data_IF_914845949857
#
_entry.id   IF_914845949857
#
_cell.length_a   1.000
_cell.length_b   1.000
_cell.length_c   1.000
_cell.angle_alpha   90.00
_cell.angle_beta   90.00
_cell.angle_gamma   90.00
#
_symmetry.space_group_name_H-M   'P 1'
#
loop_
_entity.id
_entity.type
_entity.pdbx_description
1 polymer ?
#
# COMPACT_ATOMS: atom_id res chain seq x y z
N UNK A 1 -27.80 -9.58 11.85
CA UNK A 1 -26.87 -8.88 12.14
C UNK A 1 -26.29 -8.56 13.64
N UNK A 2 -26.56 -8.09 14.79
CA UNK A 2 -26.17 -8.17 15.90
C UNK A 2 -25.69 -9.15 16.30
N UNK A 3 -26.53 -10.27 16.14
CA UNK A 3 -25.38 -11.73 16.80
C UNK A 3 -24.32 -11.97 16.09
N UNK A 4 -24.12 -11.66 14.69
CA UNK A 4 -22.89 -12.46 13.80
C UNK A 4 -22.06 -11.37 14.16
N UNK A 5 -22.11 -10.09 14.11
CA UNK A 5 -20.83 -9.73 14.52
C UNK A 5 -20.60 -9.17 16.15
N UNK A 6 -21.08 -9.62 16.75
CA UNK A 6 -21.21 -10.03 18.61
C UNK A 6 -20.12 -11.29 18.45
N UNK A 7 -20.38 -12.41 17.70
CA UNK A 7 -19.36 -13.39 17.21
C UNK A 7 -18.74 -13.61 16.50
N UNK A 8 -18.65 -12.93 15.33
CA UNK A 8 -17.43 -12.75 14.61
C UNK A 8 -16.18 -12.33 15.05
N UNK A 9 -14.79 -12.39 14.44
CA UNK A 9 -13.66 -12.17 14.75
C UNK A 9 -13.13 -10.80 14.53
N UNK A 10 -13.03 -10.09 15.87
CA UNK A 10 -12.76 -8.61 16.13
C UNK A 10 -11.52 -8.58 15.37
N UNK A 11 -11.08 -7.11 14.81
CA UNK A 11 -9.93 -6.41 14.06
C UNK A 11 -10.50 -5.18 13.89
N UNK A 12 -9.62 -4.07 14.48
CA UNK A 12 -9.44 -2.89 14.11
C UNK A 12 -7.97 -2.33 13.36
N UNK A 13 -7.72 -3.26 12.67
CA UNK A 13 -6.38 -3.28 12.33
C UNK A 13 -6.26 -2.23 10.94
N UNK A 14 -7.17 -2.90 10.11
CA UNK A 14 -7.42 -1.22 8.68
C UNK A 14 -7.96 -0.11 9.06
N UNK A 15 -8.67 -0.32 10.20
CA UNK A 15 -9.39 1.26 10.88
C UNK A 15 -8.06 2.16 11.23
N UNK A 16 -6.99 1.38 12.09
CA UNK A 16 -6.00 2.04 12.52
C UNK A 16 -5.06 2.36 11.45
N UNK A 17 -4.93 1.48 10.89
CA UNK A 17 -4.02 1.79 9.66
C UNK A 17 -4.23 3.05 8.87
N UNK A 18 -5.38 3.54 8.13
CA UNK A 18 -6.35 4.70 7.83
C UNK A 18 -5.93 5.71 8.82
N UNK A 19 -6.70 5.58 10.04
CA UNK A 19 -5.95 6.91 10.87
C UNK A 19 -4.42 7.27 10.74
N UNK A 20 -3.70 6.06 10.90
CA UNK A 20 -2.23 6.55 11.09
C UNK A 20 -1.84 7.43 9.96
N UNK A 21 -2.35 6.84 8.85
CA UNK A 21 -2.30 7.31 7.40
C UNK A 21 -2.26 8.60 7.18
N UNK A 22 -4.12 9.05 7.41
CA UNK A 22 -4.32 10.36 7.84
C UNK A 22 -3.82 11.21 8.40
N UNK A 23 -3.37 10.79 10.04
CA UNK A 23 -2.36 11.00 11.32
C UNK A 23 -0.74 11.81 10.33
N UNK A 24 -0.48 11.18 9.44
CA UNK A 24 1.01 11.16 8.64
C UNK A 24 0.39 12.38 7.43
N UNK A 25 -0.66 12.35 6.94
CA UNK A 25 -0.91 13.67 5.82
C UNK A 25 -1.15 15.23 6.53
N UNK A 26 -1.68 14.98 7.99
CA UNK A 26 -1.94 15.96 8.96
C UNK A 26 -0.87 16.81 8.97
N UNK A 27 0.21 16.11 9.60
CA UNK A 27 1.07 16.42 10.69
C UNK A 27 3.09 16.18 10.16
N UNK A 28 2.96 15.71 8.81
CA UNK A 28 4.25 15.28 8.33
C UNK A 28 4.29 15.99 6.85
N UNK A 29 5.71 16.17 6.35
CA UNK A 29 5.67 16.32 4.76
C UNK A 29 5.84 15.07 4.13
N UNK A 30 4.75 14.98 3.74
CA UNK A 30 4.82 13.11 2.99
C UNK A 30 4.75 13.17 1.25
N UNK A 31 5.98 14.42 1.42
CA UNK A 31 6.52 14.21 -0.57
C UNK A 31 5.28 14.27 -1.68
N UNK A 32 6.04 14.35 -2.74
CA UNK A 32 4.92 14.06 -4.03
C UNK A 32 4.70 12.99 -4.22
N UNK A 33 4.32 12.79 -5.12
CA UNK A 33 3.26 11.22 -5.80
C UNK A 33 4.74 11.17 -6.71
N UNK A 34 5.37 10.25 -6.68
CA UNK A 34 6.51 9.43 -7.55
C UNK A 34 6.50 9.38 -8.68
N UNK A 35 7.37 9.97 -9.76
CA UNK A 35 7.21 10.00 -11.06
C UNK A 35 6.48 9.15 -11.91
N UNK A 36 6.71 8.07 -11.41
CA UNK A 36 6.57 6.64 -11.81
C UNK A 36 5.15 6.31 -11.93
N UNK A 37 4.81 7.18 -10.96
CA UNK A 37 3.31 6.71 -10.45
C UNK A 37 2.09 8.09 -10.87
N UNK A 38 2.88 8.85 -11.82
CA UNK A 38 1.76 10.18 -11.68
C UNK A 38 1.40 9.94 -12.85
N UNK A 39 0.24 10.69 -13.43
CA UNK A 39 -0.25 10.45 -14.49
C UNK A 39 0.34 10.52 -15.92
N UNK A 40 0.62 9.89 -17.24
CA UNK A 40 0.99 9.97 -17.98
C UNK A 40 0.42 10.41 -19.29
N UNK A 41 -0.62 10.37 -19.20
CA UNK A 41 -1.98 10.49 -20.50
C UNK A 41 -2.35 12.24 -20.78
N UNK A 42 -1.62 12.94 -20.21
CA UNK A 42 -2.21 14.15 -20.54
C UNK A 42 -0.90 14.93 -20.94
N UNK A 43 -1.26 15.80 -22.13
CA UNK A 43 -0.09 16.30 -23.43
C UNK A 43 1.60 16.06 -22.80
N UNK A 44 1.35 17.00 -21.53
CA UNK A 44 2.71 17.60 -21.25
C UNK A 44 3.65 16.79 -20.42
N UNK A 45 3.10 15.53 -20.14
CA UNK A 45 3.24 14.21 -19.11
C UNK A 45 4.56 13.49 -19.35
N UNK A 46 4.90 13.50 -20.46
CA UNK A 46 6.05 12.72 -21.21
C UNK A 46 7.39 14.10 -20.90
N UNK A 47 7.16 15.27 -21.29
CA UNK A 47 8.10 16.17 -20.76
C UNK A 47 8.37 16.43 -19.76
N UNK A 48 7.65 16.25 -18.50
CA UNK A 48 7.58 16.60 -16.94
C UNK A 48 8.02 14.65 -16.48
N UNK A 49 8.61 13.97 -17.45
CA UNK A 49 8.87 12.51 -16.68
C UNK A 49 7.80 11.68 -16.42
N UNK A 50 6.57 12.15 -16.24
CA UNK A 50 5.41 11.13 -15.78
C UNK A 50 5.15 9.78 -16.61
N UNK A 51 5.11 8.86 -15.43
CA UNK A 51 5.18 7.54 -15.99
C UNK A 51 5.86 6.71 -16.36
N UNK A 52 6.91 7.41 -16.21
CA UNK A 52 8.58 7.15 -16.59
C UNK A 52 9.01 6.00 -15.62
N UNK A 53 9.31 4.73 -15.89
CA UNK A 53 9.96 3.99 -14.88
C UNK A 53 8.52 3.26 -13.78
N UNK A 54 7.39 3.03 -14.66
CA UNK A 54 6.34 2.64 -14.45
C UNK A 54 6.75 1.12 -14.43
N UNK A 55 6.28 0.42 -13.91
CA UNK A 55 6.19 -1.18 -14.09
C UNK A 55 4.46 -1.96 -13.84
N UNK A 56 4.07 -2.30 -14.75
CA UNK A 56 2.37 -2.74 -15.01
C UNK A 56 2.25 -3.99 -14.32
N UNK A 57 2.26 -4.16 -12.71
CA UNK A 57 1.95 -5.34 -12.19
C UNK A 57 1.69 -6.93 -13.10
N UNK A 58 0.58 -6.30 -13.63
CA UNK A 58 -0.01 -7.64 -14.51
C UNK A 58 0.89 -8.25 -14.99
N UNK A 59 2.13 -7.33 -16.37
CA UNK A 59 3.20 -7.60 -17.32
C UNK A 59 4.23 -9.10 -16.26
N UNK A 60 4.08 -8.72 -14.91
CA UNK A 60 5.10 -9.73 -13.87
C UNK A 60 4.58 -10.90 -13.29
N UNK A 61 5.27 -11.95 -13.54
CA UNK A 61 4.76 -13.47 -12.24
C UNK A 61 3.93 -13.03 -11.27
N UNK A 62 2.83 -13.51 -11.01
CA UNK A 62 2.34 -13.82 -9.78
C UNK A 62 1.48 -12.49 -9.82
N UNK A 63 1.33 -11.96 -10.56
CA UNK A 63 0.59 -10.16 -10.68
C UNK A 63 1.14 -9.19 -9.73
N UNK A 64 2.90 -9.22 -9.50
CA UNK A 64 3.40 -8.54 -8.61
C UNK A 64 4.57 -7.81 -8.67
N UNK A 65 4.89 -6.67 -8.73
CA UNK A 65 6.19 -5.96 -9.23
C UNK A 65 7.08 -5.55 -7.50
N UNK A 66 7.83 -5.39 -7.74
CA UNK A 66 8.95 -4.66 -6.73
C UNK A 66 8.82 -3.28 -7.20
N UNK A 67 8.24 -2.67 -7.06
CA UNK A 67 8.08 -1.06 -6.58
C UNK A 67 7.85 -0.05 -6.11
N UNK A 68 8.68 1.25 -5.60
CA UNK A 68 8.63 2.11 -4.37
C UNK A 68 7.05 2.47 -5.02
N UNK A 69 6.32 2.32 -3.28
CA UNK A 69 4.81 2.81 -3.83
C UNK A 69 4.51 4.25 -3.39
N UNK A 70 5.35 4.47 -2.03
CA UNK A 70 5.56 5.77 -0.87
C UNK A 70 6.37 6.36 -1.79
N UNK A 71 6.12 7.89 -1.42
CA UNK A 71 7.18 9.28 -1.50
C UNK A 71 8.70 8.77 -0.68
N UNK A 72 9.37 9.42 -0.99
CA UNK A 72 10.74 9.12 -0.05
C UNK A 72 10.58 8.93 1.08
N UNK A 73 9.81 10.49 1.41
CA UNK A 73 9.71 10.74 2.97
C UNK A 73 8.89 10.01 3.92
N UNK A 74 8.29 8.77 2.94
CA UNK A 74 7.39 8.19 3.99
C UNK A 74 8.05 6.35 3.73
N UNK A 75 8.97 6.68 2.98
CA UNK A 75 9.98 5.00 2.87
C UNK A 75 9.80 4.58 3.89
N UNK A 76 9.45 3.13 4.03
CA UNK A 76 9.58 1.97 4.95
C UNK A 76 8.34 2.58 5.54
N UNK A 77 7.56 3.24 5.53
CA UNK A 77 6.35 3.52 6.96
C UNK A 77 5.76 2.36 6.49
N UNK A 78 4.53 1.71 7.41
CA UNK A 78 4.00 0.47 7.42
C UNK A 78 2.87 0.88 7.88
N UNK A 79 1.93 0.95 7.34
CA UNK A 79 0.26 1.38 8.96
C UNK A 79 -0.24 0.24 8.99
N UNK A 80 -0.34 -0.64 7.92
CA UNK A 80 -0.96 -1.85 7.79
C UNK A 80 -0.80 -2.95 8.91
N UNK A 81 -1.27 -3.56 9.95
CA UNK A 81 -0.55 -4.18 10.81
C UNK A 81 -1.31 -5.61 11.30
N UNK A 82 -1.79 -6.27 10.02
CA UNK A 82 -2.60 -7.73 10.47
C UNK A 82 -2.48 -8.31 11.59
N UNK A 83 -3.78 -8.74 12.31
CA UNK A 83 -4.10 -9.24 13.12
C UNK A 83 -3.32 -11.24 12.91
N UNK A 84 -3.81 -11.77 14.17
CA UNK A 84 -3.84 -13.37 13.46
C UNK A 84 -5.41 -13.93 13.28
N UNK A 85 -6.47 -13.21 13.30
CA UNK A 85 -8.02 -13.49 13.84
C UNK A 85 -8.63 -13.65 12.30
N UNK A 86 -9.24 -14.38 12.53
CA UNK A 86 -10.22 -14.82 10.96
C UNK A 86 -9.17 -15.06 9.89
N UNK A 87 -9.85 -14.22 9.25
CA UNK A 87 -9.42 -14.10 7.47
C UNK A 87 -8.58 -13.10 7.51
N UNK A 88 -7.83 -12.54 8.51
CA UNK A 88 -6.55 -11.33 8.45
C UNK A 88 -5.42 -12.74 8.35
N UNK A 89 -5.39 -13.55 9.33
CA UNK A 89 -4.11 -14.39 9.13
C UNK A 89 -3.96 -14.75 7.70
N UNK A 90 -4.76 -15.51 6.74
CA UNK A 90 -4.00 -15.53 5.59
C UNK A 90 -4.01 -14.08 5.06
N UNK A 91 -4.38 -13.23 5.04
CA UNK A 91 -3.94 -11.45 4.45
C UNK A 91 -2.12 -11.23 5.00
N UNK A 92 -2.02 -11.72 6.44
CA UNK A 92 -0.72 -11.52 6.96
C UNK A 92 0.38 -12.58 6.16
N UNK A 93 -0.17 -13.46 5.59
CA UNK A 93 0.66 -14.51 5.38
C UNK A 93 0.88 -14.03 3.79
N UNK A 94 -0.09 -13.62 3.28
CA UNK A 94 0.29 -12.86 1.89
C UNK A 94 1.18 -11.69 2.10
N UNK A 95 0.77 -11.39 2.88
CA UNK A 95 1.60 -9.79 3.45
C UNK A 95 3.10 -9.75 3.19
N UNK A 96 3.56 -10.91 4.73
CA UNK A 96 4.81 -11.18 4.63
C UNK A 96 4.88 -11.95 3.51
N UNK A 97 4.68 -12.55 2.05
CA UNK A 97 5.26 -13.28 1.29
C UNK A 97 5.69 -12.23 -0.27
N UNK A 98 4.69 -11.14 -0.10
CA UNK A 98 4.88 -10.07 -0.75
C UNK A 98 6.48 -8.98 -0.25
N UNK A 99 6.40 -9.08 1.02
CA UNK A 99 7.69 -8.59 1.54
C UNK A 99 8.45 -9.17 1.31
N UNK A 100 8.74 -10.42 1.29
CA UNK A 100 9.71 -11.30 1.51
C UNK A 100 10.64 -11.40 -0.68
N UNK A 101 9.48 -11.39 -1.13
CA UNK A 101 10.04 -10.98 -2.46
C UNK A 101 10.21 -9.33 -2.85
N UNK A 102 10.12 -8.48 -2.26
CA UNK A 102 10.38 -6.90 -2.14
C UNK A 102 11.98 -6.86 -1.72
N UNK A 103 12.57 -8.03 -1.19
CA UNK A 103 13.69 -7.79 -0.91
C UNK A 103 14.37 -7.17 0.79
N UNK A 104 12.82 -6.68 1.35
CA UNK A 104 13.32 -6.40 2.99
C UNK A 104 13.52 -7.89 4.02
#
# INVERSE_FOLDING_TARGET
>A
AVIYLALAPKSNSAYLAVERAIEDVEKKETGQVPLHLRDASYYGAKSFGHGRGYKYPHDYPGGFVAQEYLPEELRGTTYYHPTDRGAEATLKERLLRLRQFRGK
#
